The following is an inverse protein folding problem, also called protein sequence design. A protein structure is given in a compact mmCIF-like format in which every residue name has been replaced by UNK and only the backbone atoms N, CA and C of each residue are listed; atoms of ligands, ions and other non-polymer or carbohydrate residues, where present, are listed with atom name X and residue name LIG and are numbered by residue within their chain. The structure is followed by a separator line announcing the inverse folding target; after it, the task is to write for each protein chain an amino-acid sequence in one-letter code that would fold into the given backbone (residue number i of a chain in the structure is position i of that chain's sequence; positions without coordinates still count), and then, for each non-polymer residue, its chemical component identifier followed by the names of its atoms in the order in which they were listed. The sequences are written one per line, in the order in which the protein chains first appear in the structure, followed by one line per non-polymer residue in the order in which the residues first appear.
data_IF_415925806380
#
_entry.id   IF_415925806380
#
_cell.length_a   1.000
_cell.length_b   1.000
_cell.length_c   1.000
_cell.angle_alpha   90.00
_cell.angle_beta   90.00
_cell.angle_gamma   90.00
#
_symmetry.space_group_name_H-M   'P 1'
#
loop_
_entity.id
_entity.type
_entity.pdbx_description
1 polymer ?
#
# COMPACT_ATOMS: atom_id res chain seq x y z
N UNK A 1 -3.54 19.79 16.48
CA UNK A 1 -2.72 18.94 15.36
C UNK A 1 -1.31 19.64 15.15
N UNK A 2 -0.51 19.26 14.64
CA UNK A 2 0.62 19.70 14.60
C UNK A 2 1.00 19.82 13.26
N UNK A 3 0.55 21.16 12.39
CA UNK A 3 0.87 21.50 11.21
C UNK A 3 2.23 20.69 10.13
N UNK A 4 3.23 20.74 11.29
CA UNK A 4 4.60 20.45 10.49
C UNK A 4 4.71 18.68 9.97
N UNK A 5 3.42 18.53 10.22
CA UNK A 5 3.06 16.66 10.61
C UNK A 5 2.23 16.20 8.44
N UNK A 6 2.89 15.85 7.51
CA UNK A 6 2.03 15.66 6.39
C UNK A 6 0.93 14.58 7.01
N UNK A 7 -0.01 15.71 5.79
CA UNK A 7 -1.66 14.21 5.76
C UNK A 7 -1.40 13.37 4.85
N UNK A 8 -2.14 12.30 5.01
CA UNK A 8 -2.41 11.26 4.23
C UNK A 8 -3.47 10.81 3.94
N UNK A 9 -4.30 11.16 4.89
CA UNK A 9 -5.97 11.08 4.70
C UNK A 9 -6.59 11.80 4.72
N UNK A 10 -7.99 12.04 4.51
CA UNK A 10 -8.89 13.37 4.27
C UNK A 10 -9.20 13.56 2.78
N UNK A 11 -10.24 14.77 2.97
CA UNK A 11 -10.45 15.04 1.69
C UNK A 11 -9.39 15.14 0.75
N UNK A 12 -9.44 14.66 -0.56
CA UNK A 12 -8.71 14.61 -1.77
C UNK A 12 -7.89 16.02 -1.82
N UNK A 13 -6.99 15.86 -1.84
CA UNK A 13 -5.73 17.69 -2.29
C UNK A 13 -4.32 17.09 -2.87
N UNK A 14 -3.79 18.10 -3.77
CA UNK A 14 -2.39 18.19 -4.36
C UNK A 14 -1.24 17.64 -3.29
N UNK A 15 -1.93 18.10 -1.83
CA UNK A 15 -1.18 18.07 -0.52
C UNK A 15 -1.12 16.55 -0.02
N UNK A 16 -1.93 16.04 -0.50
CA UNK A 16 -2.02 14.36 0.59
C UNK A 16 -1.14 13.90 -0.89
N UNK A 17 -1.59 13.74 -1.97
CA UNK A 17 -0.97 13.45 -3.20
C UNK A 17 0.50 13.69 -2.90
N UNK A 18 1.10 15.11 -2.86
CA UNK A 18 2.24 14.77 -2.84
C UNK A 18 2.82 14.33 -1.10
N UNK A 19 2.07 13.86 -0.27
CA UNK A 19 2.80 13.44 0.77
C UNK A 19 3.34 12.03 0.32
N UNK A 20 2.12 11.43 -0.45
CA UNK A 20 2.18 10.01 -1.11
C UNK A 20 2.64 9.78 -1.70
N UNK A 21 3.22 10.32 -2.87
CA UNK A 21 4.67 10.28 -3.80
C UNK A 21 5.61 10.71 -3.53
N UNK A 22 6.12 11.41 -2.02
CA UNK A 22 7.40 11.61 -1.02
C UNK A 22 7.46 10.36 -0.47
N UNK A 23 6.31 10.06 0.03
CA UNK A 23 6.49 8.68 0.87
C UNK A 23 6.69 7.57 -0.04
N UNK A 24 6.63 6.88 -1.17
CA UNK A 24 6.71 5.99 -1.97
C UNK A 24 7.44 6.69 -3.20
N UNK A 25 8.60 7.47 -3.09
CA UNK A 25 9.68 7.94 -4.28
C UNK A 25 10.48 6.54 -4.15
N UNK A 26 10.82 5.98 -3.29
CA UNK A 26 12.17 4.77 -3.39
C UNK A 26 11.53 3.48 -3.40
N UNK A 27 10.27 3.44 -3.52
CA UNK A 27 9.27 1.71 -3.92
C UNK A 27 10.33 1.04 -4.77
N UNK A 28 10.97 1.27 -5.75
CA UNK A 28 11.56 0.20 -7.14
C UNK A 28 13.31 0.89 -6.91
N UNK A 29 13.90 0.54 -6.01
CA UNK A 29 15.17 0.30 -6.15
C UNK A 29 15.97 -0.61 -7.16
N UNK A 30 16.86 0.13 -7.82
CA UNK A 30 17.55 -0.95 -8.49
C UNK A 30 18.38 -2.05 -7.50
N UNK A 31 18.38 -3.07 -8.50
CA UNK A 31 19.20 -4.03 -7.32
C UNK A 31 20.79 -4.37 -8.38
N UNK A 32 21.79 -4.15 -7.48
CA UNK A 32 22.89 -4.78 -7.61
C UNK A 32 22.66 -6.61 -8.24
N UNK A 33 24.39 -6.89 -8.88
CA UNK A 33 24.86 -8.54 -8.94
C UNK A 33 24.86 -9.41 -7.67
N UNK A 34 25.26 -8.68 -6.69
CA UNK A 34 25.78 -8.73 -5.39
C UNK A 34 24.53 -9.31 -4.36
N UNK A 35 23.57 -8.11 -4.82
CA UNK A 35 22.47 -8.58 -3.92
C UNK A 35 21.46 -9.78 -4.16
N UNK A 36 21.60 -9.66 -5.65
CA UNK A 36 20.71 -10.99 -6.77
C UNK A 36 21.17 -12.17 -6.14
N UNK A 37 22.69 -11.91 -6.40
CA UNK A 37 23.54 -13.20 -5.63
C UNK A 37 23.22 -14.08 -3.84
N UNK A 38 22.63 -12.97 -3.45
CA UNK A 38 22.41 -13.19 -1.60
C UNK A 38 21.39 -13.90 -1.51
N UNK A 39 20.33 -13.71 -2.79
CA UNK A 39 19.09 -13.80 -2.39
C UNK A 39 18.21 -15.11 -3.67
N UNK A 40 18.23 -15.64 -2.94
CA UNK A 40 17.93 -17.36 -4.00
C UNK A 40 16.09 -17.13 -4.24
N UNK A 41 15.72 -15.98 -3.72
CA UNK A 41 13.92 -15.81 -4.15
C UNK A 41 14.06 -14.48 -4.91
N UNK A 42 14.81 -14.07 -5.14
CA UNK A 42 15.28 -13.09 -6.25
C UNK A 42 14.89 -13.92 -7.68
N UNK A 43 14.31 -13.98 -8.66
CA UNK A 43 14.28 -14.52 -9.72
C UNK A 43 14.54 -13.65 -10.66
N UNK A 44 14.91 -13.56 -11.70
CA UNK A 44 14.89 -12.64 -13.09
C UNK A 44 14.78 -12.97 -14.57
N UNK A 45 14.32 -12.80 -14.90
CA UNK A 45 14.47 -13.74 -16.48
C UNK A 45 15.32 -12.47 -17.10
N UNK A 46 16.32 -13.03 -17.64
CA UNK A 46 17.82 -12.36 -18.22
C UNK A 46 16.81 -11.12 -19.62
N UNK A 47 16.18 -11.46 -20.37
CA UNK A 47 15.72 -11.05 -21.38
C UNK A 47 14.35 -10.29 -21.43
N UNK A 48 13.76 -10.19 -20.22
CA UNK A 48 12.59 -9.55 -20.53
C UNK A 48 12.68 -8.04 -18.90
N UNK A 49 12.70 -8.82 -17.95
CA UNK A 49 12.70 -8.10 -16.52
C UNK A 49 14.02 -6.56 -16.37
N UNK A 50 14.32 -6.68 -17.36
CA UNK A 50 15.29 -4.87 -17.00
C UNK A 50 14.35 -4.05 -17.49
N UNK A 51 14.69 -2.70 -16.49
CA UNK A 51 13.28 -2.00 -16.67
C UNK A 51 13.87 -1.22 -18.28
N UNK A 52 12.49 -0.90 -18.74
CA UNK A 52 12.83 -0.41 -20.53
C UNK A 52 13.80 0.72 -20.60
N UNK A 53 13.48 1.47 -19.35
CA UNK A 53 14.30 2.81 -19.44
C UNK A 53 15.40 2.81 -18.84
N UNK A 54 15.82 2.37 -17.45
CA UNK A 54 17.11 2.39 -16.93
C UNK A 54 17.36 0.94 -17.33
N UNK A 55 17.60 0.36 -18.15
CA UNK A 55 18.17 -0.80 -18.17
C UNK A 55 18.41 -1.40 -16.97
N UNK A 56 18.16 -1.51 -16.16
CA UNK A 56 18.67 -1.90 -14.98
C UNK A 56 17.37 -3.44 -14.67
N UNK A 57 17.79 -4.25 -13.86
CA UNK A 57 16.09 -5.24 -12.75
C UNK A 57 16.20 -4.19 -11.38
N UNK A 58 15.17 -3.80 -10.95
CA UNK A 58 14.67 -3.59 -9.72
C UNK A 58 14.21 -4.68 -9.12
N UNK A 59 13.76 -4.19 -7.70
CA UNK A 59 13.29 -5.04 -6.69
C UNK A 59 12.51 -4.21 -5.78
N UNK A 60 10.94 -4.22 -5.00
CA UNK A 60 10.46 -3.99 -3.74
C UNK A 60 10.14 -4.71 -2.76
N UNK A 61 10.55 -4.08 -1.80
CA UNK A 61 10.30 -4.37 -0.15
C UNK A 61 8.98 -4.05 -0.38
N UNK A 62 8.33 -5.42 0.35
CA UNK A 62 6.83 -5.62 0.86
C UNK A 62 6.11 -4.03 1.01
N UNK A 63 7.05 -3.90 2.31
CA UNK A 63 6.23 -2.79 2.99
C UNK A 63 5.62 -1.69 2.09
N UNK A 64 6.55 -1.07 1.07
CA UNK A 64 6.10 -0.67 -0.24
C UNK A 64 4.85 -0.83 -0.96
N UNK A 65 5.31 -1.97 -1.33
CA UNK A 65 3.64 -2.42 -2.04
C UNK A 65 2.74 -2.62 -1.49
N UNK A 66 2.66 -2.55 0.59
CA UNK A 66 1.55 -2.37 1.25
C UNK A 66 0.69 -1.24 1.17
N UNK A 67 2.01 -0.19 1.35
CA UNK A 67 1.30 1.52 1.34
C UNK A 67 1.06 1.83 0.00
N UNK A 68 1.74 1.19 -1.16
CA UNK A 68 1.76 1.74 -2.68
C UNK A 68 -0.35 1.04 -2.71
N UNK A 69 -0.81 -0.01 -2.31
CA UNK A 69 -1.98 -0.97 -2.02
C UNK A 69 -2.71 0.25 -1.17
N UNK A 70 -2.21 0.18 0.11
CA UNK A 70 -2.95 1.72 1.13
C UNK A 70 -3.93 3.08 -0.01
N UNK A 71 -2.78 3.15 -0.61
CA UNK A 71 -2.51 4.54 -1.52
C UNK A 71 -4.27 4.59 -2.61
N UNK A 72 -3.91 3.23 -3.02
CA UNK A 72 -4.34 3.09 -4.31
C UNK A 72 -6.09 2.51 -3.67
N UNK A 73 -6.21 1.96 -2.30
CA UNK A 73 -7.64 1.83 -1.60
C UNK A 73 -8.16 3.06 -1.35
N UNK A 74 -7.14 4.52 -0.80
CA UNK A 74 -7.55 5.57 -0.93
C UNK A 74 -7.93 6.71 -1.97
N UNK A 75 -7.45 6.45 -3.03
CA UNK A 75 -7.96 6.91 -4.40
C UNK A 75 -9.22 6.32 -4.61
N UNK A 76 -9.52 5.22 -4.68
CA UNK A 76 -10.81 4.38 -4.91
C UNK A 76 -11.99 5.04 -4.11
N UNK A 77 -11.61 5.33 -2.91
CA UNK A 77 -12.61 6.09 -2.19
C UNK A 77 -13.44 7.37 -2.75
N UNK A 78 -12.12 7.73 -3.25
CA UNK A 78 -12.36 9.57 -3.67
C UNK A 78 -12.06 9.30 -5.63
N UNK A 79 -12.73 8.30 -5.56
CA UNK A 79 -12.82 8.03 -8.01
C UNK A 79 -13.43 8.74 -8.08
N UNK A 80 -14.06 9.65 -7.67
CA UNK A 80 -14.93 10.75 -8.45
C UNK A 80 -14.03 11.62 -8.55
N UNK A 81 -13.46 12.59 -7.70
CA UNK A 81 -12.07 13.54 -7.85
C UNK A 81 -10.46 12.44 -9.02
N UNK A 82 -10.00 11.27 -8.31
CA UNK A 82 -8.88 10.56 -9.18
C UNK A 82 -9.43 10.63 -10.80
N UNK A 83 -10.91 10.59 -10.99
CA UNK A 83 -11.50 9.51 -12.54
C UNK A 83 -11.62 8.64 -12.23
N UNK A 84 -12.98 7.56 -13.09
CA UNK A 84 -12.66 6.30 -13.17
C UNK A 84 -11.95 6.27 -14.32
N UNK A 85 -10.44 5.34 -14.59
CA UNK A 85 -9.64 4.91 -15.32
C UNK A 85 -8.46 5.66 -15.13
N UNK A 86 -7.18 5.53 -14.62
CA UNK A 86 -6.49 4.50 -15.17
C UNK A 86 -5.14 3.95 -14.58
N UNK A 87 -4.83 3.05 -14.87
CA UNK A 87 -3.25 2.10 -13.82
C UNK A 87 -1.92 2.85 -13.79
N UNK A 88 -1.78 4.26 -13.61
CA UNK A 88 -0.43 4.77 -13.30
C UNK A 88 -0.04 6.05 -14.39
N UNK A 89 -1.27 6.97 -14.79
CA UNK A 89 -1.13 8.35 -15.22
C UNK A 89 -2.00 9.20 -14.24
N UNK A 90 -1.27 10.08 -13.92
CA UNK A 90 -1.77 11.31 -13.32
C UNK A 90 -2.19 12.19 -14.38
N UNK A 91 -3.58 12.35 -15.05
CA UNK A 91 -3.78 12.84 -15.85
C UNK A 91 -5.44 13.17 -16.14
N UNK A 92 -5.90 13.82 -15.57
CA UNK A 92 -6.73 15.06 -15.47
C UNK A 92 -7.60 15.80 -14.29
N UNK A 93 -7.70 17.02 -14.20
CA UNK A 93 -8.20 17.19 -13.14
C UNK A 93 -10.00 17.08 -13.70
N UNK A 94 -10.61 16.62 -13.48
CA UNK A 94 -12.14 16.20 -13.31
C UNK A 94 -12.35 17.20 -12.53
N UNK A 95 -13.02 18.08 -13.25
CA UNK A 95 -13.66 19.19 -12.00
C UNK A 95 -14.84 18.35 -10.73
N UNK A 96 -14.24 18.46 -9.90
CA UNK A 96 -14.82 17.94 -8.66
C UNK A 96 -16.29 18.49 -8.66
N UNK A 97 -17.50 17.24 -9.66
CA UNK A 97 -18.52 17.58 -9.40
C UNK A 97 -18.58 16.59 -8.27
N UNK A 98 -19.71 17.39 -7.15
CA UNK A 98 -19.93 17.59 -5.55
C UNK A 98 -20.85 16.02 -5.80
N UNK A 99 -20.17 15.20 -6.56
CA UNK A 99 -21.03 13.51 -6.06
C UNK A 99 -21.59 12.84 -4.95
N UNK A 100 -22.49 12.41 -4.74
CA UNK A 100 -22.38 12.46 -2.76
C UNK A 100 -21.67 10.84 -2.60
N UNK A 101 -20.47 11.23 -1.98
CA UNK A 101 -19.95 10.54 -1.20
C UNK A 101 -21.13 9.59 -0.51
N UNK A 102 -21.81 8.17 -0.95
CA UNK A 102 -22.05 7.45 0.02
C UNK A 102 -22.56 7.13 1.72
N UNK A 103 -21.16 7.76 2.21
CA UNK A 103 -20.70 7.97 3.47
C UNK A 103 -20.89 9.13 4.02
N UNK A 104 -21.85 9.11 5.90
CA UNK A 104 -21.51 10.36 6.14
C UNK A 104 -20.34 10.79 6.28
N UNK A 105 -19.86 12.37 7.17
CA UNK A 105 -19.11 12.58 7.46
C UNK A 105 -18.20 12.09 8.45
N UNK A 106 -18.50 11.40 9.31
CA UNK A 106 -18.08 10.42 10.58
C UNK A 106 -18.09 9.12 10.33
N UNK A 107 -18.64 8.64 9.40
CA UNK A 107 -17.58 7.45 8.72
C UNK A 107 -16.55 7.57 7.77
N UNK A 108 -16.42 8.82 6.98
CA UNK A 108 -15.41 9.07 6.52
C UNK A 108 -14.35 9.24 7.57
N UNK A 109 -14.83 10.14 8.42
CA UNK A 109 -13.38 10.60 9.32
C UNK A 109 -13.03 9.70 10.20
N UNK A 110 -13.65 8.00 9.84
CA UNK A 110 -13.75 6.51 10.72
C UNK A 110 -12.75 6.46 10.01
N UNK A 111 -12.73 5.95 8.98
CA UNK A 111 -11.68 5.22 7.69
C UNK A 111 -11.07 6.03 7.68
N UNK A 112 -11.03 7.44 7.11
CA UNK A 112 -9.41 7.91 7.31
C UNK A 112 -8.38 7.75 8.46
N UNK A 113 -9.31 7.55 9.87
CA UNK A 113 -8.37 7.21 10.72
C UNK A 113 -7.52 6.08 10.63
N UNK A 114 -8.49 5.18 10.19
CA UNK A 114 -8.19 3.92 10.69
C UNK A 114 -6.98 3.58 9.48
N UNK A 115 -6.95 4.00 8.22
CA UNK A 115 -6.24 4.04 7.02
C UNK A 115 -5.46 4.42 7.33
N UNK A 116 -4.91 5.41 8.38
CA UNK A 116 -3.79 6.48 9.04
C UNK A 116 -3.29 5.28 10.33
N UNK A 117 -4.09 5.13 10.93
CA UNK A 117 -3.60 3.72 11.80
C UNK A 117 -2.80 2.92 11.30
N UNK A 118 -3.21 1.97 9.73
CA UNK A 118 -2.82 1.51 9.65
C UNK A 118 -1.19 1.77 8.54
N UNK A 119 -1.43 2.84 7.68
CA UNK A 119 -0.49 3.46 7.57
C UNK A 119 0.63 3.58 8.27
N UNK A 120 0.62 3.80 9.94
CA UNK A 120 1.44 3.99 10.78
C UNK A 120 2.12 2.41 11.06
N UNK A 121 1.23 1.77 11.04
CA UNK A 121 1.65 0.54 11.41
C UNK A 121 2.69 -0.26 10.61
N UNK A 122 2.53 0.14 9.43
CA UNK A 122 3.29 -0.63 8.27
C UNK A 122 4.65 -0.29 8.31
N UNK A 123 4.49 1.26 8.48
CA UNK A 123 5.93 1.96 8.88
C UNK A 123 6.98 1.46 10.22
N UNK A 124 5.92 0.92 11.19
CA UNK A 124 6.41 1.21 12.61
C UNK A 124 7.32 -0.29 12.60
N UNK A 125 6.72 -1.34 11.50
CA UNK A 125 6.78 -2.73 11.82
C UNK A 125 7.27 -3.18 10.35
N UNK A 126 7.78 -2.81 9.31
CA UNK A 126 7.82 -2.70 7.93
C UNK A 126 8.24 -4.29 7.18
N UNK A 127 7.42 -4.81 6.52
CA UNK A 127 7.80 -6.05 5.74
C UNK A 127 8.85 -5.89 4.98
N UNK A 128 10.31 -6.28 4.96
CA UNK A 128 11.69 -6.03 4.53
C UNK A 128 11.71 -7.11 3.36
N UNK A 129 10.38 -7.94 3.25
CA UNK A 129 10.86 -9.03 2.22
C UNK A 129 10.87 -8.64 0.79
N UNK A 130 11.55 -9.06 0.28
CA UNK A 130 11.86 -8.69 -0.97
C UNK A 130 11.77 -8.90 -2.36
N UNK A 131 11.01 -8.61 -3.34
CA UNK A 131 9.99 -8.94 -4.79
C UNK A 131 10.75 -8.22 -5.65
N UNK A 132 11.22 -10.16 -6.31
CA UNK A 132 11.85 -9.21 -7.93
C UNK A 132 10.84 -9.06 -8.90
N UNK A 133 11.17 -7.90 -9.90
CA UNK A 133 10.12 -6.97 -10.58
C UNK A 133 11.00 -7.40 -11.41
N UNK A 134 8.73 -7.53 -11.67
CA UNK A 134 9.07 -8.57 -13.45
C UNK A 134 8.39 -7.53 -14.55
N UNK A 135 8.95 -7.42 -15.84
CA UNK A 135 8.02 -6.50 -16.84
C UNK A 135 7.39 -7.55 -17.21
N UNK A 136 5.55 -6.71 -17.18
CA UNK A 136 4.39 -8.10 -18.12
C UNK A 136 4.20 -6.87 -18.90
N UNK A 137 3.70 -7.04 -20.08
CA UNK A 137 3.26 -6.54 -21.54
C UNK A 137 1.60 -6.85 -21.56
N UNK A 138 0.55 -5.46 -21.59
CA UNK A 138 -0.82 -6.45 -22.10
C UNK A 138 -0.78 -6.41 -23.27
N UNK A 139 -2.33 -6.25 -23.62
CA UNK A 139 -2.46 -7.12 -25.11
C UNK A 139 -2.37 -5.82 -26.07
N UNK A 140 -2.76 -4.36 -25.56
CA UNK A 140 -1.88 -3.52 -26.11
C UNK A 140 -0.67 -2.99 -26.58
N UNK A 141 0.45 -3.71 -26.19
CA UNK A 141 2.05 -3.49 -25.84
C UNK A 141 2.26 -2.59 -24.69
N UNK A 142 1.09 -2.24 -23.94
CA UNK A 142 1.84 -1.48 -22.54
C UNK A 142 2.06 -1.88 -21.22
N UNK A 143 3.46 -1.58 -20.74
CA UNK A 143 4.74 -2.45 -19.75
C UNK A 143 4.01 -2.49 -18.64
N UNK A 144 4.15 -2.98 -17.54
CA UNK A 144 4.15 -2.62 -16.55
C UNK A 144 4.83 -3.30 -15.56
N UNK A 145 5.15 -3.09 -14.28
CA UNK A 145 6.08 -3.39 -13.10
C UNK A 145 4.73 -4.26 -12.67
N UNK A 146 5.34 -5.67 -12.05
CA UNK A 146 4.99 -5.97 -10.92
C UNK A 146 5.96 -6.97 -10.29
N UNK A 147 5.77 -6.88 -9.08
CA UNK A 147 6.69 -7.92 -7.87
C UNK A 147 5.75 -8.26 -6.80
N UNK A 148 5.74 -9.29 -6.34
CA UNK A 148 5.59 -10.14 -4.74
C UNK A 148 6.13 -10.76 -4.43
N UNK A 149 6.40 -10.05 -3.18
CA UNK A 149 7.35 -11.31 -2.33
C UNK A 149 7.19 -12.86 -1.86
N UNK A 150 7.83 -13.54 -2.44
CA UNK A 150 7.38 -15.00 -2.15
C UNK A 150 7.63 -15.65 -0.79
N UNK A 151 8.64 -15.08 -0.06
CA UNK A 151 8.57 -15.27 1.30
C UNK A 151 8.79 -14.04 2.28
N UNK A 152 7.79 -14.54 3.20
CA UNK A 152 7.81 -13.60 4.04
C UNK A 152 8.69 -13.95 5.80
N UNK A 153 9.00 -13.06 6.93
CA UNK A 153 8.99 -13.57 7.70
C UNK A 153 7.83 -12.97 8.91
N UNK A 154 7.59 -13.93 9.42
CA UNK A 154 6.00 -13.38 10.06
C UNK A 154 6.39 -13.64 11.92
N UNK A 155 5.38 -12.62 12.68
CA UNK A 155 5.17 -12.79 14.11
C UNK A 155 4.79 -14.11 14.14
N UNK A 156 4.85 -15.19 15.11
CA UNK A 156 4.05 -15.89 15.32
C UNK A 156 2.58 -15.65 16.24
N UNK A 157 1.12 -15.95 14.72
CA UNK A 157 0.36 -15.21 14.85
C UNK A 157 -0.82 -16.39 16.29
N UNK A 158 -0.41 -17.79 16.01
CA UNK A 158 -0.70 -18.46 17.12
C UNK A 158 -0.53 -18.19 18.64
N UNK A 159 0.64 -17.73 19.08
CA UNK A 159 0.96 -17.31 20.06
C UNK A 159 0.34 -16.22 20.80
N UNK A 160 0.08 -15.56 19.39
CA UNK A 160 -0.61 -14.08 20.02
C UNK A 160 -1.99 -14.31 20.17
N UNK A 161 -2.52 -15.30 19.13
CA UNK A 161 -3.98 -15.62 19.44
C UNK A 161 -4.60 -16.30 20.47
N UNK A 162 -3.32 -17.30 21.31
CA UNK A 162 -3.32 -18.12 22.60
C UNK A 162 -3.29 -16.86 23.65
N UNK A 163 -2.19 -15.79 23.79
CA UNK A 163 -2.07 -15.05 24.38
C UNK A 163 -3.59 -14.08 24.70
N UNK A 164 -4.18 -13.87 23.72
CA UNK A 164 -5.08 -13.16 23.59
C UNK A 164 -6.68 -14.04 23.98
N UNK A 165 -6.64 -15.07 23.88
CA UNK A 165 -7.80 -16.12 24.32
C UNK A 165 -7.99 -16.62 25.68
N UNK A 166 -6.53 -16.69 26.25
CA UNK A 166 -6.35 -16.67 27.48
C UNK A 166 -6.47 -15.76 28.59
N UNK A 167 -6.87 -14.54 27.77
CA UNK A 167 -7.50 -13.61 28.55
C UNK A 167 -8.73 -12.77 28.19
N UNK A 168 -9.30 -13.82 27.58
CA UNK A 168 -10.59 -13.36 27.10
C UNK A 168 -11.44 -13.55 28.78
N UNK A 169 -11.91 -12.77 29.26
CA UNK A 169 -12.86 -12.19 30.43
C UNK A 169 -14.15 -12.30 29.95
N UNK A 170 -14.65 -13.42 30.17
CA UNK A 170 -16.22 -13.41 29.78
C UNK A 170 -17.02 -12.23 30.53
N UNK A 171 -17.13 -10.87 29.73
CA UNK A 171 -17.86 -9.79 30.80
C UNK A 171 -19.16 -10.35 31.06
N UNK A 172 -19.39 -11.11 31.63
CA UNK A 172 -20.39 -11.49 32.42
C UNK A 172 -21.81 -10.63 32.31
N UNK A 173 -22.00 -10.13 31.33
CA UNK A 173 -23.25 -9.56 31.37
C UNK A 173 -24.03 -9.90 29.85
N UNK A 174 -24.65 -11.14 30.38
CA UNK A 174 -25.53 -12.11 29.22
C UNK A 174 -26.38 -12.39 30.81
N UNK A 175 -27.25 -11.89 31.82
CA UNK A 175 -28.63 -12.41 32.01
C UNK A 175 -29.65 -10.68 32.15
N UNK A 176 -30.40 -10.40 31.57
CA UNK A 176 -31.37 -10.01 32.14
C UNK A 176 -31.84 -10.00 33.48
N UNK A 177 -31.75 -9.44 34.36
CA UNK A 177 -32.34 -9.41 35.76
C UNK A 177 -33.71 -9.11 35.56
N UNK A 178 -34.70 -9.88 35.10
CA UNK A 178 -36.31 -9.25 35.31
C UNK A 178 -37.20 -9.83 34.22
#
# INVERSE_FOLDING_TARGET
MNSSIPLYFGKPSPAIDAAWAELLQYEYPAITSEEMALNPFLSYNADKDKHPVTGRYHFALDVFHNLHCLNAVRKELDKDYYGAHDHGHVGRQAQYQQHHNPLDAAQRDHIDHCMNHIRQSLQCRPDLSAAAMHVFEDLEGSKYFLGNAEQHTCYDWESIMRWAAGREFDPGYTTPVG
#
